data_IF_428402087630
#
_entry.id   IF_428402087630
#
_cell.length_a   1.000
_cell.length_b   1.000
_cell.length_c   1.000
_cell.angle_alpha   90.00
_cell.angle_beta   90.00
_cell.angle_gamma   90.00
#
_symmetry.space_group_name_H-M   'P 1'
#
loop_
_entity.id
_entity.type
_entity.pdbx_description
1 polymer ?
#
# COMPACT_ATOMS: atom_id res chain seq x y z
N UNK A 1 23.22 37.47 4.07
CA UNK A 1 22.65 37.03 3.27
C UNK A 1 22.03 35.60 3.78
N UNK A 2 20.40 35.75 3.21
CA UNK A 2 19.61 34.54 3.63
C UNK A 2 20.29 33.04 2.35
N UNK A 3 20.02 32.39 3.33
CA UNK A 3 20.18 31.03 2.17
C UNK A 3 19.11 30.05 1.55
N UNK A 4 18.79 30.32 0.65
CA UNK A 4 17.56 28.91 0.39
C UNK A 4 17.86 27.65 -0.14
N UNK A 5 17.20 26.98 0.57
CA UNK A 5 17.38 25.43 0.06
C UNK A 5 16.26 24.93 -1.04
N UNK A 6 16.63 24.70 -2.53
CA UNK A 6 16.33 24.06 -3.15
C UNK A 6 16.21 22.63 -3.59
N UNK A 7 15.17 22.08 -3.76
CA UNK A 7 15.03 21.00 -3.57
C UNK A 7 14.74 20.25 -5.08
N UNK A 8 15.51 19.61 -5.46
CA UNK A 8 15.58 18.85 -6.58
C UNK A 8 14.96 16.91 -6.50
N UNK A 9 13.88 16.47 -6.89
CA UNK A 9 13.30 15.32 -6.21
C UNK A 9 13.65 14.54 -7.61
N UNK A 10 14.20 13.45 -7.56
CA UNK A 10 14.39 12.48 -8.32
C UNK A 10 13.06 11.16 -8.73
N UNK A 11 13.63 11.04 -9.65
CA UNK A 11 12.14 9.80 -9.91
C UNK A 11 12.48 8.43 -9.56
N UNK A 12 11.03 7.89 -9.21
CA UNK A 12 11.18 7.17 -7.66
C UNK A 12 11.42 5.39 -8.64
N UNK A 13 11.64 4.56 -7.83
CA UNK A 13 12.11 3.39 -8.42
C UNK A 13 10.82 2.47 -8.99
N UNK A 14 11.01 1.89 -10.20
CA UNK A 14 10.32 1.15 -10.72
C UNK A 14 9.96 -0.07 -10.17
N UNK A 15 8.58 -0.70 -10.32
CA UNK A 15 8.55 -2.01 -9.59
C UNK A 15 8.15 -2.65 -10.65
N UNK A 16 9.29 -4.25 -11.09
CA UNK A 16 8.80 -4.98 -11.50
C UNK A 16 8.04 -6.42 -10.98
N UNK A 17 7.54 -7.16 -11.86
CA UNK A 17 6.68 -8.66 -11.63
C UNK A 17 8.15 -9.53 -11.69
N UNK A 18 7.98 -10.95 -10.81
CA UNK A 18 8.95 -12.28 -11.35
C UNK A 18 9.72 -12.15 -12.48
N UNK A 19 8.64 -11.96 -13.66
CA UNK A 19 9.33 -12.49 -15.08
C UNK A 19 9.50 -10.84 -15.95
N UNK A 20 9.85 -9.86 -15.13
CA UNK A 20 10.46 -8.50 -15.71
C UNK A 20 9.41 -7.26 -16.24
N UNK A 21 8.08 -8.25 -16.11
CA UNK A 21 6.95 -7.29 -16.18
C UNK A 21 6.20 -5.68 -15.41
N UNK A 22 6.06 -4.68 -16.12
CA UNK A 22 6.35 -3.54 -15.10
C UNK A 22 5.06 -3.43 -14.66
N UNK A 23 4.78 -3.43 -13.34
CA UNK A 23 3.56 -3.40 -12.46
C UNK A 23 3.37 -1.65 -12.10
N UNK A 24 4.93 -1.18 -11.64
CA UNK A 24 4.41 0.34 -11.11
C UNK A 24 5.60 1.15 -11.92
N UNK A 25 5.34 2.10 -12.91
CA UNK A 25 6.46 3.20 -13.17
C UNK A 25 5.73 4.74 -12.94
N UNK A 26 6.70 5.54 -13.93
CA UNK A 26 5.97 6.64 -12.86
C UNK A 26 5.68 7.25 -14.90
N UNK A 27 4.64 8.46 -14.14
CA UNK A 27 4.18 9.33 -15.43
C UNK A 27 4.45 10.58 -14.98
N UNK A 28 4.30 11.95 -16.02
CA UNK A 28 5.17 13.35 -15.51
C UNK A 28 3.37 13.95 -15.00
N UNK A 29 3.76 14.49 -14.07
CA UNK A 29 2.67 15.62 -13.84
C UNK A 29 3.07 16.91 -13.46
N UNK A 30 2.02 17.92 -13.25
CA UNK A 30 2.16 19.28 -13.28
C UNK A 30 1.79 19.79 -12.61
N UNK A 31 2.53 20.56 -11.35
CA UNK A 31 1.74 21.52 -10.44
C UNK A 31 1.89 22.78 -11.17
N UNK A 32 0.41 23.63 -10.70
CA UNK A 32 0.42 25.40 -10.84
C UNK A 32 1.31 25.65 -9.56
N UNK A 33 1.85 26.38 -9.70
CA UNK A 33 2.79 26.85 -8.38
C UNK A 33 2.53 28.80 -8.16
N UNK A 34 2.30 28.78 -7.08
CA UNK A 34 2.12 30.41 -7.06
C UNK A 34 3.43 31.15 -5.74
N UNK A 35 3.21 32.33 -6.04
CA UNK A 35 4.44 32.92 -5.31
C UNK A 35 3.40 34.41 -4.72
N UNK A 36 2.86 34.30 -3.80
CA UNK A 36 1.73 35.26 -3.84
C UNK A 36 2.19 37.28 -3.91
N UNK A 37 3.20 37.43 -3.81
CA UNK A 37 4.30 38.70 -3.56
C UNK A 37 3.72 39.47 -5.05
N UNK A 38 4.60 38.12 -6.16
CA UNK A 38 4.39 38.51 -7.06
C UNK A 38 3.45 38.29 -7.71
N UNK A 39 2.37 38.09 -8.07
CA UNK A 39 0.51 37.55 -8.55
C UNK A 39 0.38 39.21 -8.65
N UNK A 40 0.62 40.04 -9.94
CA UNK A 40 0.19 40.88 -10.20
C UNK A 40 -1.32 40.29 -10.29
N UNK A 41 -2.60 41.82 -10.68
CA UNK A 41 -4.13 42.23 -11.03
C UNK A 41 -4.08 41.24 -12.09
N UNK A 42 -5.29 40.33 -12.43
CA UNK A 42 -5.72 39.34 -13.16
C UNK A 42 -7.05 39.03 -13.14
N UNK A 43 -7.65 38.75 -14.61
CA UNK A 43 -8.76 37.96 -14.65
C UNK A 43 -8.98 36.76 -13.83
N UNK A 44 -9.42 36.64 -12.91
CA UNK A 44 -9.41 35.63 -11.90
C UNK A 44 -10.42 34.65 -12.40
N UNK A 45 -11.52 35.09 -13.51
CA UNK A 45 -12.86 34.36 -13.69
C UNK A 45 -12.11 33.34 -14.93
N UNK A 46 -10.95 34.18 -15.70
CA UNK A 46 -10.32 33.39 -16.61
C UNK A 46 -9.66 32.55 -16.21
N UNK A 47 -8.68 32.99 -15.13
CA UNK A 47 -7.82 32.44 -14.89
C UNK A 47 -8.21 30.59 -14.24
N UNK A 48 -9.37 31.23 -13.25
CA UNK A 48 -10.50 29.97 -12.79
C UNK A 48 -10.68 28.87 -13.81
N UNK A 49 -11.58 29.14 -15.12
CA UNK A 49 -11.75 28.53 -16.00
C UNK A 49 -10.64 27.62 -16.57
N UNK A 50 -9.59 28.63 -16.57
CA UNK A 50 -8.36 27.93 -17.68
C UNK A 50 -7.75 26.73 -16.67
N UNK A 51 -7.72 26.56 -15.35
CA UNK A 51 -7.60 25.84 -14.57
C UNK A 51 -8.38 24.87 -13.75
N UNK A 52 -9.50 24.96 -14.57
CA UNK A 52 -11.00 23.77 -13.86
C UNK A 52 -11.35 23.76 -12.28
N UNK A 53 -11.22 25.16 -11.86
CA UNK A 53 -11.62 25.19 -10.66
C UNK A 53 -12.55 26.09 -10.24
N UNK A 54 -13.06 26.58 -9.19
CA UNK A 54 -14.00 27.21 -8.55
C UNK A 54 -13.71 28.74 -7.93
N UNK A 55 -13.88 29.62 -7.77
CA UNK A 55 -13.41 30.92 -7.70
C UNK A 55 -13.32 31.26 -6.36
N UNK A 56 -14.24 30.37 -5.49
CA UNK A 56 -14.04 30.46 -4.03
C UNK A 56 -13.03 29.36 -3.48
N UNK A 57 -13.05 28.14 -4.58
CA UNK A 57 -11.88 27.00 -4.10
C UNK A 57 -10.58 27.88 -4.26
N UNK A 58 -10.11 28.65 -5.41
CA UNK A 58 -8.79 29.94 -6.01
C UNK A 58 -8.93 30.44 -4.58
N UNK A 59 -9.75 31.65 -4.42
CA UNK A 59 -9.39 32.40 -3.02
C UNK A 59 -8.94 31.54 -1.78
N UNK A 60 -9.37 30.31 -1.61
CA UNK A 60 -9.30 30.10 -0.28
C UNK A 60 -8.21 29.19 -0.36
N UNK A 61 -7.24 28.80 -1.42
CA UNK A 61 -5.57 28.12 -2.13
C UNK A 61 -4.78 29.66 -1.73
N UNK A 62 -5.45 31.05 -2.24
CA UNK A 62 -4.56 31.52 -2.50
C UNK A 62 -4.50 32.50 -0.92
N UNK A 63 -5.29 32.73 -0.44
CA UNK A 63 -5.40 32.62 1.45
C UNK A 63 -4.14 32.03 2.01
N UNK A 64 -4.01 30.78 1.64
CA UNK A 64 -3.80 29.52 2.26
C UNK A 64 -2.31 29.69 2.12
N UNK A 65 -1.78 30.24 0.69
CA UNK A 65 -0.86 30.40 0.62
C UNK A 65 -0.01 31.44 1.03
N UNK A 66 -0.64 32.89 1.21
CA UNK A 66 -0.72 34.00 1.74
C UNK A 66 0.02 33.80 3.33
N UNK A 67 -0.90 32.92 3.72
CA UNK A 67 -0.94 32.94 5.40
C UNK A 67 0.55 31.84 5.50
N UNK A 68 0.65 31.18 4.38
CA UNK A 68 1.93 29.81 4.68
C UNK A 68 3.30 30.98 4.63
N UNK A 69 3.22 31.62 2.97
CA UNK A 69 4.43 32.19 3.07
C UNK A 69 3.72 33.44 1.94
N UNK A 70 3.60 35.03 1.71
CA UNK A 70 4.30 35.76 0.76
C UNK A 70 5.23 35.95 -0.58
N UNK A 71 5.98 35.31 0.46
CA UNK A 71 7.51 35.00 -0.73
C UNK A 71 7.87 33.70 -1.07
N UNK A 72 7.53 32.40 -0.56
CA UNK A 72 7.72 31.19 -0.88
C UNK A 72 6.90 30.69 -1.48
N UNK A 73 7.17 30.23 -2.79
CA UNK A 73 6.08 29.19 -3.62
C UNK A 73 5.20 28.41 -2.73
N UNK A 74 4.25 28.26 -3.46
CA UNK A 74 3.28 27.35 -2.38
C UNK A 74 2.33 26.85 -3.92
N UNK A 75 1.69 25.00 -3.49
CA UNK A 75 0.94 25.04 -4.49
C UNK A 75 -0.44 25.08 -4.48
N UNK A 76 -0.58 25.93 -6.00
CA UNK A 76 -1.71 26.44 -6.00
C UNK A 76 -3.11 25.27 -6.37
N UNK A 77 -2.58 24.33 -8.04
CA UNK A 77 -3.51 23.21 -7.84
C UNK A 77 -2.33 22.00 -8.58
N UNK A 78 -2.45 21.29 -7.65
CA UNK A 78 -1.77 19.77 -7.86
C UNK A 78 -1.96 19.28 -9.25
N UNK A 79 -1.12 18.62 -9.33
CA UNK A 79 -1.16 17.02 -10.16
C UNK A 79 -2.24 17.22 -11.26
N UNK A 80 -2.18 17.99 -12.15
CA UNK A 80 -2.03 18.09 -13.70
C UNK A 80 -1.92 17.09 -14.34
N UNK A 81 -2.49 16.21 -15.24
CA UNK A 81 -2.47 15.32 -15.84
C UNK A 81 -1.28 16.16 -17.37
N UNK A 82 -0.89 15.42 -18.05
CA UNK A 82 0.19 15.66 -19.77
C UNK A 82 -1.50 16.88 -20.53
N UNK A 83 -2.64 16.31 -20.44
CA UNK A 83 -3.30 16.51 -21.61
C UNK A 83 -3.82 18.03 -21.01
N UNK A 84 -4.14 18.32 -19.49
CA UNK A 84 -4.34 19.24 -18.88
C UNK A 84 -3.30 20.59 -19.08
N UNK A 85 -2.41 20.10 -18.54
CA UNK A 85 -0.99 20.77 -19.03
C UNK A 85 -0.80 21.65 -20.56
N UNK A 86 -1.11 21.01 -21.33
CA UNK A 86 -0.48 21.54 -22.71
C UNK A 86 -1.48 22.43 -22.97
N UNK A 87 -2.84 22.53 -22.83
CA UNK A 87 -4.05 23.89 -22.72
C UNK A 87 -3.54 24.87 -22.20
N UNK A 88 -2.92 24.65 -21.18
CA UNK A 88 -2.55 25.81 -20.47
C UNK A 88 -1.04 26.51 -20.40
N UNK A 89 -0.04 25.74 -20.92
CA UNK A 89 1.27 25.73 -21.55
C UNK A 89 1.31 27.83 -22.03
N UNK A 90 0.69 27.76 -22.86
CA UNK A 90 1.07 29.08 -23.46
C UNK A 90 0.24 29.83 -23.10
N UNK A 91 -0.70 30.18 -22.30
CA UNK A 91 -1.61 31.10 -21.63
C UNK A 91 -0.66 31.51 -19.90
N UNK A 92 -0.50 30.06 -19.36
CA UNK A 92 0.23 30.72 -18.38
C UNK A 92 1.53 31.69 -18.11
N UNK A 93 2.10 31.88 -19.04
CA UNK A 93 2.78 32.66 -19.28
C UNK A 93 2.09 34.58 -19.20
N UNK A 94 1.13 34.56 -19.48
CA UNK A 94 0.57 35.94 -19.30
C UNK A 94 0.34 35.99 -17.36
N UNK A 95 0.02 35.01 -16.71
CA UNK A 95 -0.44 35.40 -15.59
C UNK A 95 0.97 35.44 -14.73
N UNK A 96 1.40 36.54 -14.24
CA UNK A 96 2.49 37.11 -13.32
C UNK A 96 2.78 36.25 -12.03
N UNK A 97 3.52 35.59 -11.59
CA UNK A 97 3.58 35.12 -9.70
C UNK A 97 3.06 33.91 -10.16
N UNK A 98 2.48 32.94 -11.31
CA UNK A 98 2.12 32.00 -11.45
C UNK A 98 2.94 30.85 -12.22
N UNK A 99 3.80 29.78 -12.20
CA UNK A 99 4.76 29.09 -12.95
C UNK A 99 4.03 27.40 -12.63
N UNK A 100 4.82 26.90 -13.56
CA UNK A 100 4.55 25.42 -13.56
C UNK A 100 5.84 24.55 -13.11
N UNK A 101 5.59 23.66 -12.50
CA UNK A 101 6.63 22.94 -11.93
C UNK A 101 6.51 21.04 -12.25
N UNK A 102 7.53 20.79 -12.93
CA UNK A 102 7.30 19.18 -13.35
C UNK A 102 7.32 18.28 -11.88
N UNK A 103 6.67 17.78 -12.00
CA UNK A 103 6.56 16.27 -10.74
C UNK A 103 6.23 14.93 -11.79
N UNK A 104 6.36 13.75 -10.68
CA UNK A 104 6.36 12.78 -11.59
C UNK A 104 5.45 11.88 -10.07
N UNK A 105 4.77 11.23 -10.58
CA UNK A 105 3.18 10.67 -10.02
C UNK A 105 3.26 9.21 -10.79
N UNK A 106 3.03 8.07 -9.71
CA UNK A 106 2.71 6.66 -10.16
C UNK A 106 1.76 6.05 -11.34
N UNK A 107 2.18 5.56 -11.92
CA UNK A 107 1.14 4.83 -13.37
C UNK A 107 1.61 3.09 -12.72
N UNK A 108 0.64 2.81 -12.75
CA UNK A 108 0.33 1.23 -12.65
C UNK A 108 -0.22 0.78 -13.67
N UNK A 109 0.74 -0.46 -14.41
CA UNK A 109 0.38 -0.87 -15.62
C UNK A 109 -0.26 -2.14 -15.56
N UNK A 110 -1.01 -2.00 -14.49
CA UNK A 110 -2.33 -3.09 -13.97
C UNK A 110 -3.01 -2.31 -13.16
N UNK A 111 -4.30 -3.41 -13.71
CA UNK A 111 -5.74 -2.52 -12.21
C UNK A 111 -5.56 -3.41 -11.25
N UNK A 112 -4.94 -4.68 -10.89
CA UNK A 112 -4.87 -5.60 -10.17
C UNK A 112 -3.57 -5.09 -8.79
N UNK A 113 -3.40 -6.12 -8.12
CA UNK A 113 -2.50 -5.99 -6.97
C UNK A 113 -2.51 -4.55 -5.63
N UNK A 114 -3.75 -3.72 -5.89
CA UNK A 114 -4.00 -3.03 -5.27
C UNK A 114 -3.59 -2.67 -3.97
N UNK A 115 -4.31 -3.83 -3.17
CA UNK A 115 -3.24 -3.83 -1.55
C UNK A 115 -1.83 -4.37 -1.52
N UNK A 116 -1.48 -5.07 -2.27
CA UNK A 116 0.15 -5.69 -1.89
C UNK A 116 1.26 -4.52 -2.74
N UNK A 117 0.97 -3.63 -3.70
CA UNK A 117 1.58 -2.52 -4.60
C UNK A 117 1.30 -1.49 -3.76
N UNK A 118 0.38 -1.09 -3.03
CA UNK A 118 0.08 -0.38 -2.29
C UNK A 118 -0.26 1.38 -3.23
N UNK A 119 -0.13 2.66 -1.99
CA UNK A 119 -0.02 3.64 -2.92
C UNK A 119 1.08 4.84 -2.33
N UNK A 120 0.96 6.09 -2.78
CA UNK A 120 1.58 7.02 -2.65
C UNK A 120 0.57 8.28 -2.14
N UNK A 121 1.17 9.23 -1.39
CA UNK A 121 0.24 9.98 -1.18
C UNK A 121 1.04 11.07 -0.37
N UNK A 122 0.76 12.73 -0.10
CA UNK A 122 1.44 13.59 0.34
C UNK A 122 1.67 13.39 1.93
N UNK A 123 2.86 14.40 2.69
CA UNK A 123 3.19 13.60 3.56
C UNK A 123 2.42 14.62 4.86
N UNK A 124 2.19 13.91 5.90
CA UNK A 124 1.53 14.53 7.03
C UNK A 124 1.97 15.39 7.77
N UNK A 125 1.60 15.80 9.15
CA UNK A 125 2.43 16.44 9.87
C UNK A 125 3.08 15.56 10.67
N UNK A 126 2.17 14.31 11.39
CA UNK A 126 2.99 13.20 11.72
C UNK A 126 4.31 12.76 11.00
N UNK A 127 4.42 12.52 9.77
CA UNK A 127 5.39 12.25 8.97
C UNK A 127 6.58 13.09 9.18
N UNK A 128 6.18 14.41 8.57
CA UNK A 128 6.90 15.59 8.77
C UNK A 128 7.89 15.74 10.58
N UNK A 129 7.37 15.42 11.14
CA UNK A 129 7.78 14.87 13.01
C UNK A 129 8.61 14.24 13.20
N UNK A 130 7.99 12.64 12.75
CA UNK A 130 8.71 11.36 12.71
C UNK A 130 10.14 11.65 11.82
N UNK A 131 10.22 11.97 10.54
CA UNK A 131 11.23 11.71 9.89
C UNK A 131 11.51 13.17 9.32
N UNK A 132 12.97 14.20 9.71
CA UNK A 132 13.34 14.66 9.11
C UNK A 132 13.96 15.15 7.91
N UNK A 133 13.65 13.83 7.65
CA UNK A 133 14.17 13.67 5.70
C UNK A 133 13.13 14.31 4.77
N UNK A 134 11.74 14.32 5.26
CA UNK A 134 10.25 14.81 4.54
C UNK A 134 10.53 16.38 5.06
N UNK A 135 10.05 17.21 4.07
CA UNK A 135 9.44 18.50 3.34
C UNK A 135 8.11 18.54 3.11
N UNK A 136 7.22 19.21 3.71
CA UNK A 136 5.80 19.41 3.38
C UNK A 136 5.74 19.33 1.42
N UNK A 137 4.71 18.60 0.91
CA UNK A 137 4.35 18.42 -0.18
C UNK A 137 4.77 17.65 -0.80
N UNK A 138 5.82 16.73 -0.15
CA UNK A 138 6.39 15.37 -0.86
C UNK A 138 5.46 14.35 -0.85
N UNK A 139 5.80 13.51 -1.33
CA UNK A 139 5.40 12.00 -1.43
C UNK A 139 6.11 10.49 -1.10
N UNK A 140 5.21 10.03 -0.17
CA UNK A 140 5.58 8.73 0.88
C UNK A 140 4.78 7.77 0.14
N UNK A 141 5.43 6.45 0.73
CA UNK A 141 4.15 5.47 0.44
C UNK A 141 3.82 5.31 1.67
N UNK A 142 2.28 4.59 1.69
CA UNK A 142 1.49 4.41 2.50
C UNK A 142 1.01 3.37 2.86
N UNK A 143 1.28 2.13 1.68
CA UNK A 143 0.56 1.00 1.99
C UNK A 143 1.56 -0.19 1.23
N UNK A 144 1.63 -1.33 1.72
CA UNK A 144 2.34 -2.25 0.61
C UNK A 144 3.69 -1.80 -0.04
N UNK A 145 3.98 -2.37 -0.53
CA UNK A 145 5.28 -2.09 -1.44
C UNK A 145 5.98 -0.95 -1.28
N UNK A 146 4.79 -0.03 -1.49
CA UNK A 146 5.19 1.65 -1.78
C UNK A 146 5.83 1.83 -0.55
N UNK A 147 5.32 1.36 0.46
CA UNK A 147 5.38 1.48 1.95
C UNK A 147 6.64 0.66 3.20
N UNK A 148 6.73 -0.67 2.37
CA UNK A 148 8.11 -1.45 2.81
C UNK A 148 8.94 -0.99 2.30
N UNK A 149 9.23 -0.56 1.14
CA UNK A 149 10.78 -0.53 0.30
C UNK A 149 10.41 1.14 0.03
N UNK A 150 9.95 1.60 0.63
CA UNK A 150 10.04 3.23 0.67
C UNK A 150 11.87 4.10 0.55
N UNK A 151 12.72 3.77 1.26
CA UNK A 151 14.01 4.22 1.37
C UNK A 151 14.29 3.87 -0.03
N UNK A 152 14.24 2.52 -0.49
CA UNK A 152 14.74 1.95 -1.65
C UNK A 152 14.00 2.91 -2.98
N UNK A 153 12.53 3.03 -3.01
CA UNK A 153 12.19 3.50 -4.36
C UNK A 153 12.19 5.12 -4.37
N UNK A 154 11.95 5.71 -3.11
CA UNK A 154 12.19 6.79 -3.19
C UNK A 154 13.32 7.88 -3.92
N UNK A 155 14.28 7.15 -4.08
CA UNK A 155 16.09 8.02 -3.94
C UNK A 155 16.38 8.93 -2.61
N UNK A 156 17.00 9.73 -3.55
CA UNK A 156 18.16 10.81 -2.37
C UNK A 156 17.53 11.73 -3.18
N UNK A 157 16.67 12.97 -2.37
CA UNK A 157 16.32 14.19 -3.04
C UNK A 157 17.88 14.80 -3.33
N UNK A 158 18.48 16.00 -4.65
CA UNK A 158 19.69 16.88 -4.30
C UNK A 158 18.96 18.31 -4.00
N UNK A 159 20.08 18.76 -3.54
CA UNK A 159 19.68 20.12 -2.90
C UNK A 159 20.84 20.99 -3.45
N UNK A 160 19.96 22.34 -3.65
CA UNK A 160 21.10 23.70 -4.15
C UNK A 160 20.79 24.60 -3.40
N UNK A 161 21.78 25.15 -2.97
CA UNK A 161 21.88 26.25 -2.06
C UNK A 161 22.11 27.64 -2.72
N UNK A 162 20.97 28.52 -2.56
CA UNK A 162 21.25 29.54 -3.45
C UNK A 162 21.15 30.84 -2.27
N UNK A 163 21.58 31.78 -3.05
CA UNK A 163 22.13 33.38 -1.70
C UNK A 163 21.03 34.31 -2.28
N UNK A 164 21.19 34.66 -1.41
CA UNK A 164 19.32 35.67 -1.23
C UNK A 164 20.23 37.23 -1.33
N UNK A 165 19.82 37.90 -1.91
CA UNK A 165 19.99 39.71 -1.18
C UNK A 165 19.25 39.55 -0.36
N UNK A 166 19.56 41.40 0.07
CA UNK A 166 18.43 41.85 1.03
C UNK A 166 17.15 42.30 0.69
N UNK A 167 16.80 42.14 -0.57
CA UNK A 167 15.31 42.04 -0.76
C UNK A 167 15.07 40.62 -1.12
N UNK A 168 15.50 39.55 -0.93
CA UNK A 168 15.06 38.46 -1.13
C UNK A 168 15.14 38.04 -3.14
N UNK A 169 16.13 38.71 -3.61
CA UNK A 169 16.69 38.34 -5.15
C UNK A 169 17.54 36.97 -4.81
N UNK A 170 17.73 36.57 -5.79
CA UNK A 170 18.89 35.32 -6.21
C UNK A 170 19.67 35.82 -6.60
N UNK A 171 21.01 35.45 -5.95
CA UNK A 171 22.72 36.28 -6.33
C UNK A 171 23.03 35.73 -6.97
N UNK A 172 23.07 34.17 -6.69
CA UNK A 172 23.70 32.87 -7.38
C UNK A 172 23.99 31.78 -6.63
N UNK A 173 24.73 30.56 -6.95
CA UNK A 173 24.88 29.70 -5.97
C UNK A 173 26.03 29.89 -4.47
N UNK A 174 25.36 29.61 -3.15
CA UNK A 174 25.88 29.61 -2.10
C UNK A 174 27.40 28.81 -2.44
N UNK A 175 28.69 29.45 -2.03
CA UNK A 175 29.75 29.01 -1.87
C UNK A 175 30.48 28.50 -3.73
N UNK A 176 29.46 28.58 -4.34
CA UNK A 176 30.87 28.53 -6.12
C UNK A 176 29.15 27.07 -6.21
N UNK A 177 28.54 26.77 -5.50
CA UNK A 177 27.57 25.20 -5.58
C UNK A 177 28.60 23.98 -4.62
N UNK A 178 29.22 24.42 -4.04
CA UNK A 178 30.25 23.41 -3.51
C UNK A 178 29.67 22.86 -2.24
N UNK A 179 28.80 22.70 -1.66
CA UNK A 179 27.32 22.33 -0.92
C UNK A 179 26.22 21.91 -1.57
N UNK A 180 26.13 21.97 -2.90
CA UNK A 180 25.24 21.01 -3.72
C UNK A 180 25.31 19.90 -3.88
N UNK A 181 24.05 19.17 -4.16
CA UNK A 181 24.18 17.82 -3.57
C UNK A 181 23.36 17.39 -4.52
N UNK A 182 23.62 16.53 -5.65
CA UNK A 182 22.77 16.12 -6.91
C UNK A 182 21.85 14.65 -6.89
N UNK A 183 20.71 14.78 -7.17
CA UNK A 183 19.70 13.61 -6.93
C UNK A 183 19.86 12.50 -7.66
N UNK A 184 19.68 11.53 -6.43
CA UNK A 184 19.93 9.70 -6.25
C UNK A 184 18.58 9.44 -7.69
N UNK A 185 18.32 9.48 -8.23
CA UNK A 185 16.98 8.22 -8.08
C UNK A 185 16.76 6.68 -7.86
N UNK A 186 15.59 6.57 -7.53
CA UNK A 186 15.39 5.55 -6.55
C UNK A 186 15.46 3.92 -7.21
N UNK A 187 15.98 2.91 -6.82
CA UNK A 187 16.19 1.80 -7.35
C UNK A 187 14.90 1.40 -7.88
N UNK A 188 15.06 0.53 -8.41
CA UNK A 188 13.80 -0.59 -9.36
C UNK A 188 13.81 -1.70 -7.97
N UNK A 189 12.79 -2.31 -7.96
CA UNK A 189 12.77 -3.71 -7.67
C UNK A 189 11.97 -4.37 -8.26
N UNK A 190 12.43 -5.65 -7.59
CA UNK A 190 11.67 -6.70 -8.69
C UNK A 190 11.31 -7.68 -7.53
N UNK A 191 9.49 -7.88 -8.03
CA UNK A 191 9.11 -8.53 -7.06
C UNK A 191 8.85 -9.84 -7.22
N UNK A 192 8.30 -10.95 -6.08
CA UNK A 192 7.93 -12.42 -6.70
C UNK A 192 6.73 -12.51 -7.11
N UNK A 193 5.71 -11.47 -7.08
CA UNK A 193 4.43 -11.79 -7.55
C UNK A 193 4.59 -12.05 -9.47
N UNK A 194 3.76 -13.40 -9.60
CA UNK A 194 3.41 -12.96 -11.13
C UNK A 194 2.36 -12.20 -11.42
N UNK A 195 2.50 -11.10 -12.51
CA UNK A 195 1.23 -10.38 -12.54
C UNK A 195 0.35 -11.19 -13.42
N UNK A 196 0.35 -12.04 -14.29
CA UNK A 196 -0.51 -12.83 -14.82
C UNK A 196 -1.64 -13.90 -14.18
N UNK A 197 -0.43 -14.09 -12.55
CA UNK A 197 -1.60 -15.09 -12.08
C UNK A 197 -2.15 -14.22 -10.83
N UNK A 198 -1.76 -13.25 -10.66
CA UNK A 198 -2.66 -12.14 -9.75
C UNK A 198 -3.29 -11.89 -10.66
N UNK A 199 -3.59 -10.96 -11.80
CA UNK A 199 -4.89 -10.88 -12.55
C UNK A 199 -5.80 -11.60 -12.51
N UNK A 200 -5.47 -13.02 -12.86
CA UNK A 200 -6.18 -13.56 -13.02
C UNK A 200 -7.08 -14.76 -11.82
N UNK A 201 -6.32 -14.37 -10.80
CA UNK A 201 -6.59 -14.56 -9.35
C UNK A 201 -8.08 -13.66 -8.66
N UNK A 202 -7.46 -12.39 -8.88
CA UNK A 202 -8.27 -11.31 -9.07
C UNK A 202 -9.64 -11.56 -10.12
N UNK A 203 -9.50 -11.51 -11.14
CA UNK A 203 -11.05 -12.11 -11.58
C UNK A 203 -11.72 -13.08 -11.35
N UNK A 204 -10.90 -14.14 -10.64
CA UNK A 204 -11.93 -15.68 -10.14
C UNK A 204 -12.35 -15.00 -8.87
N UNK A 205 -11.79 -14.34 -8.14
CA UNK A 205 -12.61 -13.32 -7.31
C UNK A 205 -13.54 -12.15 -7.38
N UNK A 206 -13.70 -11.80 -8.44
CA UNK A 206 -14.92 -10.80 -8.64
C UNK A 206 -16.46 -11.60 -8.06
N UNK A 207 -16.55 -10.50 -7.72
CA UNK A 207 -17.85 -10.80 -7.01
C UNK A 207 -18.01 -11.48 -5.71
N UNK A 208 -17.07 -11.69 -4.89
CA UNK A 208 -16.41 -13.12 -3.91
C UNK A 208 -15.95 -11.95 -2.82
N UNK A 209 -15.93 -12.82 -1.99
CA UNK A 209 -15.25 -12.12 -0.67
C UNK A 209 -14.52 -12.84 0.24
N UNK A 210 -13.10 -12.69 0.31
CA UNK A 210 -12.11 -13.60 0.64
C UNK A 210 -10.57 -13.51 0.04
N UNK A 211 -9.53 -13.96 0.69
CA UNK A 211 -8.29 -14.00 0.36
C UNK A 211 -7.71 -14.85 -0.26
N UNK A 212 -6.89 -15.24 -1.35
CA UNK A 212 -5.91 -16.22 -1.91
C UNK A 212 -4.43 -16.03 -1.82
N UNK A 213 -3.68 -16.67 -1.38
CA UNK A 213 -2.45 -16.61 -1.48
C UNK A 213 -1.59 -17.84 -2.18
N UNK A 214 -0.78 -17.67 -3.54
CA UNK A 214 -0.20 -18.26 -3.98
C UNK A 214 1.28 -18.78 -3.65
N UNK A 215 2.12 -19.62 -3.39
CA UNK A 215 3.46 -19.78 -2.71
C UNK A 215 3.74 -20.61 -3.21
N UNK A 216 4.81 -20.58 -3.70
CA UNK A 216 6.24 -21.67 -4.19
C UNK A 216 6.98 -22.54 -3.00
N UNK A 217 6.41 -23.54 -2.63
CA UNK A 217 7.11 -24.49 -1.19
C UNK A 217 8.55 -24.50 -1.77
N UNK A 218 9.29 -24.55 -2.66
CA UNK A 218 10.66 -24.46 -2.50
C UNK A 218 11.28 -23.58 -1.83
N UNK A 219 10.59 -22.15 -2.80
CA UNK A 219 11.28 -21.20 -2.00
C UNK A 219 11.27 -20.01 -1.19
N UNK A 220 9.75 -20.47 -0.79
CA UNK A 220 8.55 -19.56 -0.18
C UNK A 220 8.63 -18.54 -1.28
N UNK A 221 8.91 -18.49 -2.13
CA UNK A 221 8.27 -16.67 -2.98
C UNK A 221 6.74 -17.07 -2.94
N UNK A 222 6.38 -15.59 -2.83
CA UNK A 222 4.85 -15.42 -2.91
C UNK A 222 4.29 -14.78 -4.47
N UNK A 223 3.32 -15.86 -5.71
CA UNK A 223 3.82 -15.46 -6.46
C UNK A 223 2.38 -15.00 -6.83
N UNK A 224 1.34 -14.97 -5.50
CA UNK A 224 -0.13 -13.82 -6.30
C UNK A 224 -0.22 -13.85 -4.67
N UNK A 225 -1.10 -12.84 -4.26
CA UNK A 225 -1.49 -12.69 -3.00
C UNK A 225 -2.90 -11.68 -3.37
N UNK A 226 -4.20 -12.18 -3.26
CA UNK A 226 -5.18 -11.50 -3.85
C UNK A 226 -6.28 -11.10 -2.33
N UNK A 227 -6.58 -9.90 -2.20
CA UNK A 227 -8.14 -9.86 -1.47
C UNK A 227 -9.14 -9.71 -2.68
N UNK A 228 -10.26 -10.26 -2.29
CA UNK A 228 -11.78 -9.54 -2.79
C UNK A 228 -12.13 -9.19 -1.49
N UNK A 229 -13.19 -8.01 -2.25
CA UNK A 229 -12.74 -7.37 -3.21
C UNK A 229 -12.20 -6.69 -3.28
N UNK A 230 -11.30 -6.08 -4.21
CA UNK A 230 -10.31 -5.17 -4.73
C UNK A 230 -10.22 -4.20 -5.16
N UNK A 231 -9.96 -2.75 -5.45
CA UNK A 231 -10.18 -1.80 -5.84
C UNK A 231 -9.13 -1.57 -7.14
N UNK A 232 -9.34 -0.57 -8.71
CA UNK A 232 -7.90 -0.45 -9.40
C UNK A 232 -7.03 0.89 -8.73
N UNK A 233 -5.99 0.01 -8.34
CA UNK A 233 -4.84 1.07 -7.79
C UNK A 233 -4.84 2.21 -8.77
N UNK A 234 -4.70 2.66 -9.90
CA UNK A 234 -4.96 3.81 -10.18
C UNK A 234 -5.97 4.96 -9.87
N UNK A 235 -6.85 4.11 -9.09
CA UNK A 235 -7.92 5.58 -8.65
C UNK A 235 -7.20 6.28 -7.42
N UNK A 236 -6.16 5.71 -6.89
CA UNK A 236 -5.07 6.50 -6.12
C UNK A 236 -4.11 7.17 -5.97
N UNK A 237 -4.52 7.55 -7.62
CA UNK A 237 -3.15 8.44 -7.89
C UNK A 237 -3.73 9.71 -8.64
N UNK A 238 -3.20 10.92 -8.32
CA UNK A 238 -3.65 12.19 -9.32
C UNK A 238 -4.65 12.88 -8.39
N UNK A 239 -4.99 14.09 -8.75
CA UNK A 239 -5.77 15.12 -8.40
C UNK A 239 -7.24 14.67 -7.71
N UNK A 240 -7.47 13.29 -8.02
CA UNK A 240 -8.95 12.47 -7.45
C UNK A 240 -8.64 11.66 -6.32
N UNK A 241 -7.12 11.55 -6.16
CA UNK A 241 -6.99 10.12 -4.89
C UNK A 241 -7.50 10.49 -3.40
N UNK A 242 -7.54 11.43 -2.91
CA UNK A 242 -8.39 11.34 -1.69
C UNK A 242 -9.47 11.69 -2.02
N UNK A 243 -10.39 12.19 -2.86
CA UNK A 243 -12.03 11.63 -2.79
C UNK A 243 -11.73 10.34 -2.93
N UNK A 244 -11.20 9.52 -4.21
CA UNK A 244 -11.52 7.92 -4.07
C UNK A 244 -10.99 7.18 -3.19
N UNK A 245 -10.15 7.92 -2.00
CA UNK A 245 -9.61 7.08 -0.81
C UNK A 245 -10.67 7.06 -0.13
N UNK A 246 -11.62 8.46 0.07
CA UNK A 246 -12.52 8.20 1.27
C UNK A 246 -13.71 7.34 0.79
N UNK A 247 -13.68 7.37 -0.49
CA UNK A 247 -14.58 6.27 -1.00
C UNK A 247 -14.73 4.62 -0.48
N UNK A 248 -13.45 4.31 -0.93
CA UNK A 248 -12.61 3.20 -0.86
C UNK A 248 -12.86 2.80 0.58
N UNK A 249 -12.08 3.56 1.39
CA UNK A 249 -11.69 3.61 2.83
C UNK A 249 -13.34 3.58 3.84
N UNK A 250 -14.43 4.40 3.34
CA UNK A 250 -15.77 4.58 3.81
C UNK A 250 -16.61 3.38 3.29
N UNK A 251 -16.31 2.49 2.42
CA UNK A 251 -17.10 1.34 1.93
C UNK A 251 -17.06 0.66 3.37
N UNK A 252 -18.14 0.25 4.03
CA UNK A 252 -18.29 -0.75 5.10
C UNK A 252 -18.91 -2.39 4.77
N UNK A 253 -19.05 -2.16 3.64
CA UNK A 253 -19.68 -3.64 2.40
C UNK A 253 -18.62 -4.35 2.00
N UNK A 254 -17.99 -3.56 1.14
CA UNK A 254 -16.51 -4.38 0.51
C UNK A 254 -15.49 -3.96 0.63
N UNK A 255 -15.31 -3.12 1.60
CA UNK A 255 -14.02 -3.07 2.54
C UNK A 255 -12.83 -3.39 1.29
N UNK A 256 -12.57 -2.99 0.35
CA UNK A 256 -11.52 -2.79 -0.79
C UNK A 256 -10.61 -2.58 -0.27
N UNK A 257 -9.97 -1.95 0.54
CA UNK A 257 -8.47 -1.04 1.42
C UNK A 257 -7.96 -2.04 2.39
N UNK A 258 -8.89 -3.43 3.08
CA UNK A 258 -8.53 -4.27 4.41
C UNK A 258 -8.48 -5.21 3.24
N UNK A 259 -6.93 -5.69 3.52
CA UNK A 259 -6.09 -6.49 2.74
C UNK A 259 -6.83 -8.41 3.48
N UNK A 260 -7.52 -8.97 2.97
CA UNK A 260 -8.09 -9.96 3.18
C UNK A 260 -7.02 -11.39 3.15
N UNK A 261 -6.18 -11.29 2.42
CA UNK A 261 -4.90 -12.22 2.24
C UNK A 261 -3.95 -12.12 3.37
N UNK A 262 -3.94 -10.99 4.49
CA UNK A 262 -3.35 -11.10 5.75
C UNK A 262 -3.72 -10.74 6.29
N UNK A 263 -4.78 -10.11 6.80
CA UNK A 263 -5.75 -9.99 7.40
C UNK A 263 -7.27 -10.77 8.14
N UNK A 264 -7.24 -11.34 7.27
CA UNK A 264 -8.34 -12.16 7.93
C UNK A 264 -8.14 -12.85 8.56
N UNK A 265 -9.00 -13.61 9.40
CA UNK A 265 -8.71 -14.41 10.66
C UNK A 265 -9.86 -15.84 10.24
N UNK A 266 -9.95 -16.05 8.88
CA UNK A 266 -11.16 -17.15 9.12
C UNK A 266 -10.85 -17.96 9.62
N UNK A 267 -11.85 -18.80 10.38
CA UNK A 267 -12.14 -20.24 11.09
C UNK A 267 -11.28 -21.20 10.20
N UNK A 268 -10.27 -21.59 10.70
CA UNK A 268 -9.32 -22.97 10.00
C UNK A 268 -10.18 -24.22 9.68
N UNK A 269 -10.46 -24.38 8.39
CA UNK A 269 -11.30 -25.35 8.31
C UNK A 269 -10.87 -26.98 8.23
N UNK A 270 -11.33 -27.80 7.69
CA UNK A 270 -10.73 -29.63 7.70
C UNK A 270 -9.21 -29.78 7.36
N UNK A 271 -8.94 -28.40 5.79
CA UNK A 271 -7.32 -28.38 6.30
C UNK A 271 -6.34 -28.58 7.38
N UNK A 272 -7.15 -27.76 8.47
CA UNK A 272 -6.24 -27.87 9.32
C UNK A 272 -6.28 -29.08 10.38
N UNK A 273 -6.27 -30.42 9.64
CA UNK A 273 -6.52 -31.38 10.27
C UNK A 273 -5.56 -32.29 10.09
N UNK A 274 -4.71 -31.78 8.99
CA UNK A 274 -3.68 -32.52 8.06
C UNK A 274 -2.54 -31.79 8.97
N UNK A 275 -2.46 -30.62 9.53
CA UNK A 275 -1.48 -29.83 10.45
C UNK A 275 -1.62 -30.83 11.55
N UNK A 276 -2.66 -30.81 12.63
CA UNK A 276 -3.11 -31.44 13.67
C UNK A 276 -2.59 -32.54 13.82
N UNK A 277 -2.36 -33.39 12.70
CA UNK A 277 -1.86 -35.05 12.38
C UNK A 277 -0.32 -35.20 12.59
N UNK A 278 0.14 -33.88 12.08
CA UNK A 278 1.74 -33.88 11.58
C UNK A 278 1.75 -33.51 13.08
N UNK A 279 1.51 -32.38 14.09
CA UNK A 279 1.52 -32.25 15.29
C UNK A 279 1.12 -33.29 16.70
N UNK A 280 0.16 -33.97 16.24
CA UNK A 280 0.22 -34.94 17.04
C UNK A 280 1.11 -36.52 16.74
N UNK A 281 1.54 -36.74 15.42
CA UNK A 281 2.82 -37.55 15.55
C UNK A 281 3.78 -37.02 15.66
N UNK A 282 4.39 -35.90 15.48
CA UNK A 282 5.71 -35.37 16.08
C UNK A 282 5.76 -35.48 17.79
N UNK A 283 5.06 -35.02 18.07
CA UNK A 283 4.10 -35.07 19.85
C UNK A 283 4.59 -36.33 20.42
N UNK A 284 4.14 -37.37 19.41
CA UNK A 284 4.14 -39.18 20.14
C UNK A 284 2.76 -38.94 20.86
N UNK A 285 1.79 -38.45 20.34
CA UNK A 285 0.79 -38.11 21.22
C UNK A 285 -0.21 -39.40 20.37
N UNK A 286 0.23 -40.01 18.95
CA UNK A 286 -0.61 -40.77 18.23
C UNK A 286 0.92 -41.23 17.53
N UNK A 287 -0.22 -42.64 16.66
CA UNK A 287 1.20 -43.37 15.97
C UNK A 287 0.29 -43.66 14.51
N UNK A 288 0.41 -44.07 13.59
CA UNK A 288 -0.14 -44.66 12.52
C UNK A 288 -1.30 -45.79 12.28
N UNK A 289 -1.27 -46.24 13.51
CA UNK A 289 -1.81 -47.54 14.21
C UNK A 289 -3.25 -46.77 15.22
N UNK A 290 -2.63 -46.03 15.62
CA UNK A 290 -3.73 -45.30 16.60
C UNK A 290 -4.71 -45.30 16.22
N UNK A 291 -5.92 -45.82 16.74
CA UNK A 291 -7.36 -45.87 16.31
C UNK A 291 -8.57 -44.86 17.44
N UNK A 292 -9.39 -44.39 16.77
CA UNK A 292 -10.43 -43.13 17.96
C UNK A 292 -11.67 -43.91 17.15
N UNK A 293 -13.01 -44.50 17.72
CA UNK A 293 -14.19 -44.24 17.16
C UNK A 293 -14.79 -43.07 17.42
N UNK A 294 -15.93 -42.53 16.29
CA UNK A 294 -16.10 -41.75 16.32
C UNK A 294 -18.35 -41.97 16.72
N UNK A 295 -18.62 -41.22 17.22
CA UNK A 295 -19.83 -41.37 17.05
C UNK A 295 -20.70 -40.72 16.53
N UNK A 296 -20.63 -40.25 15.38
CA UNK A 296 -21.23 -39.18 14.31
C UNK A 296 -20.90 -37.70 15.08
N UNK A 297 -20.12 -37.45 15.68
CA UNK A 297 -19.50 -35.94 15.96
C UNK A 297 -18.65 -36.65 17.16
N UNK A 298 -17.89 -35.27 17.82
CA UNK A 298 -17.56 -34.96 18.87
C UNK A 298 -17.73 -34.29 20.25
N UNK A 299 -18.01 -33.97 21.65
CA UNK A 299 -18.01 -33.25 22.31
C UNK A 299 -17.28 -32.26 22.33
N UNK A 300 -17.51 -30.92 22.37
CA UNK A 300 -16.74 -29.64 22.92
C UNK A 300 -16.93 -28.87 23.78
N UNK A 301 -16.93 -29.22 25.58
CA UNK A 301 -17.85 -28.38 26.12
C UNK A 301 -18.92 -29.64 26.05
N UNK A 302 -19.83 -28.73 26.71
CA UNK A 302 -21.09 -29.57 26.31
C UNK A 302 -21.52 -29.43 24.86
N UNK A 303 -21.02 -28.81 24.29
CA UNK A 303 -21.90 -28.83 22.78
C UNK A 303 -21.09 -30.12 21.39
N UNK A 304 -22.20 -30.39 21.43
CA UNK A 304 -21.72 -31.64 20.53
C UNK A 304 -21.67 -31.09 19.11
N UNK A 305 -19.99 -31.57 18.42
CA UNK A 305 -20.21 -31.31 17.07
C UNK A 305 -20.11 -32.14 15.95
N UNK A 306 -21.01 -32.29 15.28
CA UNK A 306 -21.33 -33.44 14.13
C UNK A 306 -20.28 -33.68 13.23
N UNK A 307 -20.38 -34.75 13.32
CA UNK A 307 -19.38 -35.62 11.89
C UNK A 307 -19.91 -36.02 11.02
N UNK A 308 -19.36 -35.90 9.72
CA UNK A 308 -20.17 -36.31 8.45
C UNK A 308 -19.20 -37.81 8.23
N UNK A 309 -18.45 -38.36 8.48
CA UNK A 309 -17.89 -39.19 8.45
C UNK A 309 -18.33 -40.72 8.23
N UNK A 310 -19.86 -41.05 8.56
CA UNK A 310 -20.61 -42.18 8.95
C UNK A 310 -20.23 -42.99 9.89
N UNK A 311 -19.66 -42.26 11.13
CA UNK A 311 -19.24 -42.98 12.24
C UNK A 311 -17.96 -44.13 12.20
N UNK A 312 -17.76 -45.30 12.99
CA UNK A 312 -17.38 -46.46 13.37
C UNK A 312 -15.57 -45.85 14.04
N UNK A 313 -14.85 -46.92 13.63
CA UNK A 313 -13.69 -46.91 14.55
C UNK A 313 -12.36 -45.78 13.06
N UNK A 314 -11.95 -45.21 13.14
CA UNK A 314 -11.23 -44.39 12.43
C UNK A 314 -9.49 -44.42 12.93
N UNK A 315 -8.63 -44.67 11.92
CA UNK A 315 -7.29 -44.38 11.49
C UNK A 315 -6.94 -43.08 11.61
N UNK A 316 -5.57 -42.91 11.42
CA UNK A 316 -5.54 -41.65 10.89
C UNK A 316 -5.69 -41.31 9.36
N UNK A 317 -5.06 -42.46 8.59
CA UNK A 317 -5.52 -42.36 7.28
C UNK A 317 -7.56 -42.45 6.72
N UNK A 318 -7.95 -42.88 7.47
CA UNK A 318 -9.57 -42.81 7.21
C UNK A 318 -10.31 -41.58 7.92
N UNK A 319 -8.93 -41.15 8.94
CA UNK A 319 -9.55 -39.57 9.69
C UNK A 319 -9.55 -39.05 8.72
N UNK A 320 -8.31 -38.73 8.08
CA UNK A 320 -7.86 -37.46 6.97
C UNK A 320 -9.12 -38.08 5.81
N UNK A 321 -9.11 -39.12 5.17
CA UNK A 321 -9.91 -39.72 4.01
C UNK A 321 -11.48 -38.59 4.16
N UNK A 322 -11.92 -39.41 5.11
CA UNK A 322 -13.34 -39.00 5.57
C UNK A 322 -13.70 -37.71 6.30
N UNK A 323 -12.15 -36.99 6.58
CA UNK A 323 -12.01 -35.41 7.18
C UNK A 323 -13.09 -35.90 8.31
N UNK A 324 -13.16 -36.48 9.81
CA UNK A 324 -13.30 -37.06 10.57
C UNK A 324 -12.95 -36.06 11.83
N UNK A 325 -13.98 -34.83 12.32
CA UNK A 325 -13.82 -34.00 13.24
C UNK A 325 -13.58 -34.75 14.31
N UNK A 326 -14.42 -36.09 14.75
CA UNK A 326 -14.13 -36.64 16.11
C UNK A 326 -12.80 -37.16 16.33
N UNK A 327 -12.19 -37.77 14.98
CA UNK A 327 -10.68 -38.56 15.10
C UNK A 327 -9.91 -37.32 15.82
N UNK A 328 -10.13 -36.51 14.89
CA UNK A 328 -9.25 -35.29 15.07
C UNK A 328 -9.33 -34.19 16.48
N UNK A 329 -10.73 -34.44 16.91
CA UNK A 329 -10.61 -33.58 18.56
C UNK A 329 -10.22 -34.51 19.44
N UNK A 330 -10.00 -35.84 19.26
CA UNK A 330 -9.26 -36.83 20.66
C UNK A 330 -7.25 -36.50 20.61
N UNK A 331 -6.73 -36.37 19.59
CA UNK A 331 -5.74 -36.47 19.65
C UNK A 331 -5.11 -34.94 20.03
N UNK A 332 -6.22 -34.10 19.61
CA UNK A 332 -5.93 -32.42 20.22
C UNK A 332 -6.05 -32.18 21.67
N UNK A 333 -7.17 -32.83 22.14
CA UNK A 333 -7.51 -33.50 23.46
C UNK A 333 -5.95 -33.65 24.12
N UNK A 334 -5.73 -34.90 24.10
CA UNK A 334 -4.55 -35.43 24.30
C UNK A 334 -3.32 -34.88 24.89
N UNK A 335 -2.89 -33.80 23.35
CA UNK A 335 -2.22 -32.77 23.37
C UNK A 335 -2.37 -31.70 24.49
N UNK A 336 -3.61 -31.38 24.22
CA UNK A 336 -4.13 -30.08 25.48
C UNK A 336 -4.19 -30.50 26.92
N UNK A 337 -4.01 -32.16 26.97
CA UNK A 337 -4.32 -32.29 28.70
C UNK A 337 -2.96 -33.59 28.82
N UNK A 338 -2.10 -33.33 28.09
CA UNK A 338 -0.38 -33.89 27.94
C UNK A 338 0.17 -33.29 29.37
N UNK A 339 0.34 -32.00 29.58
CA UNK A 339 0.68 -31.02 30.18
C UNK A 339 0.03 -30.37 31.35
N UNK A 340 0.56 -29.80 32.38
CA UNK A 340 -0.24 -29.75 33.89
C UNK A 340 -1.12 -28.39 33.77
N UNK A 341 -0.73 -27.46 32.42
CA UNK A 341 -2.10 -26.38 32.42
C UNK A 341 -2.54 -26.88 31.00
N UNK A 342 -3.92 -26.17 30.79
CA UNK A 342 -4.21 -25.95 28.84
C UNK A 342 -3.51 -24.91 28.80
N UNK A 343 -2.88 -24.27 29.05
CA UNK A 343 -1.94 -22.71 28.50
C UNK A 343 -0.63 -23.64 27.85
N UNK A 344 0.13 -24.37 28.65
CA UNK A 344 1.06 -25.12 28.30
C UNK A 344 1.22 -26.04 27.39
N UNK A 345 -0.22 -26.88 27.19
CA UNK A 345 -0.60 -27.72 25.91
C UNK A 345 -0.44 -26.55 24.65
N UNK A 346 -1.44 -25.71 24.79
CA UNK A 346 -1.03 -24.83 23.55
C UNK A 346 -0.20 -24.34 23.25
N UNK A 347 0.76 -23.33 23.77
CA UNK A 347 2.01 -23.01 23.51
C UNK A 347 2.78 -24.65 23.01
N UNK A 348 2.94 -25.44 23.40
CA UNK A 348 3.93 -26.76 22.74
C UNK A 348 2.79 -27.26 21.69
N UNK A 349 1.80 -26.73 21.35
CA UNK A 349 0.47 -27.00 20.15
C UNK A 349 1.15 -25.79 18.84
N UNK A 350 1.52 -24.95 19.61
CA UNK A 350 1.55 -23.42 18.50
C UNK A 350 3.38 -23.26 18.45
N UNK A 351 4.32 -23.94 19.33
CA UNK A 351 5.40 -24.19 19.19
C UNK A 351 5.96 -25.13 17.88
N UNK A 352 4.89 -26.23 17.09
CA UNK A 352 5.59 -27.37 16.33
C UNK A 352 5.05 -26.72 15.12
#
# INVERSE_FOLDING_TARGET
PAIKAIYDYPERGYIYDRNGELLVGNQPAYDVMVIPREVKPLDTLEFCKLLGIEKEAFISKMKKAKTYSPRLPSVLVPQLSKEDYAGLQEKMRHFEGFYIQKRSLRYYATDSGANVLGYISEVNERDLQNNPYYVAGELKGRTGIEKQYEEVLRGRKGIQYIQKDRFNRDIGPYKGGKLDTLPKQGREIRITLDKKLQEYGERLMHGKRGGIVAIEPKSGEILAMISGPTYDPSLLVGRKRSRNYTKLHYDTISKPTWDRSILAEPSPRSPLKTLNALVALHGGVIDTSTKFRCYNGSYVGRTKRGCHCGGGVRDINSGIFKSCNAYFAAPFRKIYHKYPTPDEGMVVWEGH
#
